data_IF_759323918619
#
_entry.id   IF_759323918619
#
_cell.length_a   1.000
_cell.length_b   1.000
_cell.length_c   1.000
_cell.angle_alpha   90.00
_cell.angle_beta   90.00
_cell.angle_gamma   90.00
#
_symmetry.space_group_name_H-M   'P 1'
#
loop_
_entity.id
_entity.type
_entity.pdbx_description
1 polymer ?
#
# COMPACT_ATOMS: atom_id res chain seq x y z
N UNK A 1 -9.83 12.50 -19.07
CA UNK A 1 -9.35 11.59 -17.15
C UNK A 1 -10.12 10.17 -17.81
N UNK A 2 -9.09 9.44 -17.67
CA UNK A 2 -9.67 7.68 -18.09
C UNK A 2 -9.61 6.93 -17.33
N UNK A 3 -10.93 6.56 -16.60
CA UNK A 3 -10.92 5.77 -15.50
C UNK A 3 -10.70 4.52 -15.44
N UNK A 4 -9.71 3.74 -14.99
CA UNK A 4 -9.56 2.23 -15.00
C UNK A 4 -9.60 1.61 -13.85
N UNK A 5 -10.37 0.35 -14.12
CA UNK A 5 -10.39 -0.39 -13.15
C UNK A 5 -9.53 -1.74 -13.53
N UNK A 6 -8.69 -2.24 -12.42
CA UNK A 6 -7.87 -3.38 -12.29
C UNK A 6 -9.37 -4.59 -11.82
N UNK A 7 -9.21 -5.63 -13.27
CA UNK A 7 -10.20 -6.45 -13.00
C UNK A 7 -9.31 -7.85 -12.26
N UNK A 8 -7.65 -7.55 -12.70
CA UNK A 8 -6.77 -8.70 -12.63
C UNK A 8 -5.62 -8.67 -11.60
N UNK A 9 -4.56 -8.83 -10.55
CA UNK A 9 -3.62 -8.13 -10.08
C UNK A 9 -2.04 -9.13 -10.44
N UNK A 10 -1.29 -8.63 -10.48
CA UNK A 10 0.23 -9.07 -10.72
C UNK A 10 1.07 -8.66 -9.07
N UNK A 11 1.66 -9.58 -9.10
CA UNK A 11 3.03 -9.46 -8.30
C UNK A 11 4.55 -9.75 -8.90
N UNK A 12 4.27 -9.66 -10.43
CA UNK A 12 5.57 -9.55 -10.96
C UNK A 12 5.66 -9.04 -12.11
N UNK A 13 6.95 -8.34 -12.82
CA UNK A 13 6.77 -7.52 -13.99
C UNK A 13 6.89 -8.53 -15.14
N UNK A 14 6.14 -8.57 -16.06
CA UNK A 14 6.02 -9.75 -16.94
C UNK A 14 5.48 -9.49 -18.38
N UNK A 15 6.10 -9.52 -18.96
CA UNK A 15 5.37 -9.09 -20.79
C UNK A 15 4.22 -10.07 -20.65
N UNK A 16 4.15 -11.40 -20.61
CA UNK A 16 3.22 -12.40 -20.47
C UNK A 16 1.76 -12.09 -20.09
N UNK A 17 2.25 -11.18 -19.18
CA UNK A 17 0.31 -10.29 -18.36
C UNK A 17 -0.02 -9.64 -19.43
N UNK A 18 -1.45 -10.30 -19.74
CA UNK A 18 -2.77 -9.34 -20.53
C UNK A 18 -2.00 -7.66 -20.10
N UNK A 19 -2.37 -7.00 -21.24
CA UNK A 19 -2.64 -5.72 -20.58
C UNK A 19 -3.53 -5.15 -20.11
N UNK A 20 -3.99 -4.52 -19.70
CA UNK A 20 -4.97 -4.27 -18.79
C UNK A 20 -5.55 -2.73 -19.29
N UNK A 21 -4.87 -1.43 -19.77
CA UNK A 21 -5.28 -0.67 -20.32
C UNK A 21 -3.98 -0.21 -21.51
N UNK A 22 -4.17 0.39 -22.76
CA UNK A 22 -4.28 1.19 -23.75
C UNK A 22 -3.99 2.27 -23.38
N UNK A 23 -3.13 3.08 -23.58
CA UNK A 23 -3.27 4.79 -23.45
C UNK A 23 -2.00 5.59 -24.59
N UNK A 24 -2.26 6.86 -24.78
CA UNK A 24 -1.94 7.46 -25.46
C UNK A 24 -0.48 8.39 -24.21
N UNK A 25 0.56 8.53 -25.00
CA UNK A 25 1.28 9.89 -24.56
C UNK A 25 0.40 11.44 -24.06
N UNK A 26 0.63 11.53 -22.73
CA UNK A 26 0.14 12.65 -22.16
C UNK A 26 -1.37 12.32 -21.95
N UNK A 27 -1.84 10.82 -22.32
CA UNK A 27 -3.21 10.57 -21.23
C UNK A 27 -3.34 10.73 -19.79
N UNK A 28 -4.40 11.24 -19.10
CA UNK A 28 -4.49 11.32 -17.98
C UNK A 28 -5.36 10.03 -17.51
N UNK A 29 -4.48 9.00 -16.64
CA UNK A 29 -5.34 8.09 -16.00
C UNK A 29 -5.83 8.00 -14.90
N UNK A 30 -7.24 7.70 -13.90
CA UNK A 30 -7.31 7.51 -13.20
C UNK A 30 -7.49 6.46 -12.69
N UNK A 31 -6.72 5.78 -11.38
CA UNK A 31 -6.91 4.28 -11.33
C UNK A 31 -6.95 3.75 -9.83
N UNK A 32 -7.45 2.76 -9.25
CA UNK A 32 -7.65 2.15 -7.63
C UNK A 32 -6.13 1.44 -7.39
N UNK A 33 -5.58 1.34 -6.15
CA UNK A 33 -4.95 0.15 -6.36
C UNK A 33 -5.25 -0.57 -4.49
N UNK A 34 -5.25 -1.82 -4.71
CA UNK A 34 -5.03 -2.96 -3.73
C UNK A 34 -4.35 -2.18 -2.97
N UNK A 35 -3.98 -2.94 -1.47
CA UNK A 35 -3.23 -2.70 -0.58
C UNK A 35 -2.09 -3.41 -0.57
N UNK A 36 -0.81 -3.28 -0.13
CA UNK A 36 0.52 -4.64 0.04
C UNK A 36 0.27 -6.12 0.56
N UNK A 37 -1.30 -5.80 1.06
CA UNK A 37 -1.74 -7.40 1.33
C UNK A 37 -2.91 -7.44 0.75
N UNK A 38 -3.11 -7.21 -0.67
CA UNK A 38 -4.42 -7.52 -1.68
C UNK A 38 -6.03 -7.11 -1.37
N UNK A 39 -6.45 -6.20 -0.35
CA UNK A 39 -7.36 -5.08 -0.25
C UNK A 39 -7.44 -4.44 -0.81
N UNK A 40 -8.81 -5.06 -1.43
CA UNK A 40 -9.27 -3.17 -1.39
C UNK A 40 -10.08 -2.13 -0.81
N UNK A 41 -10.76 -1.46 -1.16
CA UNK A 41 -11.39 -0.25 -0.63
C UNK A 41 -12.26 -0.66 0.75
N UNK A 42 -12.68 -1.39 0.56
CA UNK A 42 -14.17 -2.45 1.23
C UNK A 42 -13.39 -3.71 2.42
N UNK A 43 -12.35 -3.55 2.05
CA UNK A 43 -11.44 -4.99 2.73
C UNK A 43 -11.60 -6.08 2.42
N UNK A 44 -12.36 -6.35 0.58
CA UNK A 44 -12.34 -7.50 0.11
C UNK A 44 -10.82 -7.67 -0.03
N UNK A 45 -10.42 -8.85 -0.25
CA UNK A 45 -9.55 -9.83 -0.49
C UNK A 45 -9.44 -10.08 -1.84
N UNK A 46 -8.63 -9.27 -2.72
CA UNK A 46 -9.09 -9.32 -4.36
C UNK A 46 -7.88 -10.35 -4.79
N UNK A 47 -6.46 -10.07 -4.37
CA UNK A 47 -4.86 -11.08 -4.82
C UNK A 47 -4.61 -11.41 -3.64
N UNK A 48 -3.74 -12.68 -3.60
CA UNK A 48 -2.90 -12.93 -2.88
C UNK A 48 -1.78 -11.02 -2.45
N UNK A 49 -1.17 -11.70 -1.02
CA UNK A 49 -0.68 -10.41 -0.37
C UNK A 49 0.71 -10.62 -1.14
N UNK A 50 1.62 -9.52 -1.19
CA UNK A 50 2.99 -9.27 -1.71
C UNK A 50 3.09 -8.41 -3.14
N UNK A 51 2.66 -7.01 -2.66
CA UNK A 51 2.55 -6.03 -3.20
C UNK A 51 1.99 -6.00 -4.81
N UNK A 52 0.55 -6.52 -4.91
CA UNK A 52 -0.31 -6.93 -6.06
C UNK A 52 -0.35 -5.32 -7.27
N UNK A 53 -0.16 -5.75 -8.28
CA UNK A 53 0.35 -4.19 -9.00
C UNK A 53 -1.28 -4.29 -10.01
N UNK A 54 -1.59 -2.77 -9.58
CA UNK A 54 -2.49 -2.37 -10.99
C UNK A 54 -2.10 -1.99 -12.15
N UNK A 55 -2.28 -3.26 -13.40
CA UNK A 55 -1.75 -2.78 -14.66
C UNK A 55 -1.77 -4.13 -15.38
N UNK A 56 -0.80 -4.51 -16.15
CA UNK A 56 0.59 -3.31 -16.86
C UNK A 56 -0.55 -2.44 -17.64
N UNK A 57 0.27 -1.21 -18.10
CA UNK A 57 -0.68 -0.65 -19.30
C UNK A 57 0.07 -0.49 -19.99
N UNK A 58 -0.06 -0.23 -21.49
CA UNK A 58 0.74 -0.40 -22.46
C UNK A 58 0.62 1.10 -23.60
N UNK A 59 2.02 1.85 -23.44
CA UNK A 59 1.94 2.94 -23.65
C UNK A 59 1.84 3.07 -25.39
N UNK A 60 1.06 3.72 -26.22
CA UNK A 60 0.94 3.48 -27.68
C UNK A 60 2.32 4.50 -27.85
N UNK A 61 2.57 3.47 -29.05
CA UNK A 61 3.90 4.09 -29.33
C UNK A 61 5.23 3.39 -29.11
N UNK A 62 5.51 3.85 -27.43
CA UNK A 62 6.57 3.22 -26.55
C UNK A 62 7.16 2.08 -27.39
N UNK A 63 8.71 2.00 -27.85
CA UNK A 63 9.71 1.28 -28.10
C UNK A 63 11.10 0.69 -26.77
N UNK A 64 11.42 -0.60 -27.41
CA UNK A 64 12.55 -0.93 -26.50
C UNK A 64 13.66 0.45 -26.98
N UNK A 65 14.55 1.21 -25.58
CA UNK A 65 15.25 2.10 -25.57
C UNK A 65 14.76 3.71 -25.14
N UNK A 66 13.02 3.55 -25.17
CA UNK A 66 12.61 4.74 -24.90
C UNK A 66 12.32 4.73 -23.34
N UNK A 67 12.23 6.14 -22.83
CA UNK A 67 12.12 6.08 -21.32
C UNK A 67 10.17 6.52 -21.19
N UNK A 68 9.70 6.22 -20.19
CA UNK A 68 8.10 6.64 -20.27
C UNK A 68 8.78 7.62 -18.28
N UNK A 69 8.14 8.43 -19.22
CA UNK A 69 7.62 9.60 -17.79
C UNK A 69 6.86 9.57 -17.16
N UNK A 70 6.49 8.93 -16.03
CA UNK A 70 4.97 8.84 -15.23
C UNK A 70 4.81 10.67 -14.41
N UNK A 71 3.57 10.95 -14.43
CA UNK A 71 3.58 12.34 -13.95
C UNK A 71 2.21 11.85 -12.68
N UNK A 72 2.58 11.89 -11.54
CA UNK A 72 1.30 11.81 -10.42
C UNK A 72 1.10 12.92 -10.25
N UNK A 73 -0.48 13.51 -10.74
CA UNK A 73 -0.87 14.09 -10.18
C UNK A 73 -1.68 14.75 -9.29
N UNK A 74 -2.13 13.44 -8.74
CA UNK A 74 -2.57 13.01 -7.32
C UNK A 74 -2.88 11.78 -6.88
N UNK A 75 -2.39 11.73 -5.12
CA UNK A 75 -2.92 10.26 -4.83
C UNK A 75 -3.46 10.61 -3.36
N UNK A 76 -4.14 10.00 -3.04
CA UNK A 76 -4.98 9.81 -1.96
C UNK A 76 -5.45 8.57 -1.68
N UNK A 77 -5.36 8.95 -0.09
CA UNK A 77 -6.36 7.80 0.51
C UNK A 77 -7.91 7.52 0.00
N UNK A 78 -8.31 6.80 0.47
CA UNK A 78 -9.55 6.43 0.08
C UNK A 78 -10.55 5.27 0.86
N UNK A 79 -9.96 4.73 2.27
CA UNK A 79 -9.94 3.88 2.73
C UNK A 79 -9.71 4.53 4.61
N UNK A 80 -10.29 4.18 5.48
CA UNK A 80 -10.56 5.06 6.66
C UNK A 80 -9.98 4.33 7.31
N UNK A 81 -8.98 3.42 7.14
CA UNK A 81 -8.01 2.42 8.36
C UNK A 81 -7.30 1.80 7.66
N UNK A 82 -5.93 1.72 7.77
CA UNK A 82 -4.81 0.91 7.69
C UNK A 82 -4.33 0.01 8.41
N UNK A 83 -3.21 -0.16 8.29
CA UNK A 83 -2.26 -1.18 8.88
C UNK A 83 -0.32 -0.91 8.93
N UNK A 84 -0.17 -1.31 9.92
CA UNK A 84 1.32 -1.50 10.19
C UNK A 84 2.44 -3.08 10.52
N UNK A 85 2.80 -3.32 10.06
CA UNK A 85 3.19 -4.97 10.34
C UNK A 85 4.63 -4.55 11.53
N UNK A 86 4.54 -5.09 12.70
CA UNK A 86 5.24 -4.46 13.99
C UNK A 86 6.60 -5.32 13.82
N UNK A 87 7.07 -5.87 12.81
CA UNK A 87 8.79 -6.39 12.45
C UNK A 87 9.88 -5.45 11.84
N UNK A 88 10.80 -5.31 12.63
CA UNK A 88 12.04 -5.20 12.92
C UNK A 88 13.00 -6.04 11.59
N UNK A 89 13.47 -5.82 10.55
CA UNK A 89 14.42 -6.41 10.10
C UNK A 89 15.74 -6.67 10.48
N UNK A 90 16.84 -7.41 10.61
CA UNK A 90 18.10 -7.65 11.82
C UNK A 90 18.94 -6.02 11.43
N UNK A 91 18.88 -5.63 9.65
CA UNK A 91 19.58 -4.55 9.18
C UNK A 91 19.42 -3.51 9.68
N UNK A 92 18.07 -3.11 10.79
CA UNK A 92 17.73 -2.07 11.37
C UNK A 92 18.00 -1.98 12.71
N UNK A 93 18.88 -2.88 13.57
CA UNK A 93 18.94 -3.42 14.51
C UNK A 93 20.49 -3.27 14.78
N UNK A 94 20.89 -2.50 15.75
CA UNK A 94 22.55 -3.20 16.17
C UNK A 94 22.76 -4.28 17.09
N UNK A 95 23.67 -4.72 17.05
CA UNK A 95 23.94 -6.18 18.19
C UNK A 95 23.63 -6.03 19.31
N UNK A 96 23.60 -4.85 19.85
CA UNK A 96 23.08 -4.45 21.60
C UNK A 96 21.73 -4.61 21.68
N UNK A 97 21.06 -3.94 20.27
CA UNK A 97 19.56 -4.43 20.46
C UNK A 97 18.73 -5.48 20.59
N UNK A 98 19.44 -6.47 19.77
CA UNK A 98 18.84 -7.91 19.37
C UNK A 98 18.22 -8.57 20.49
N UNK A 99 19.22 -8.67 21.43
CA UNK A 99 18.20 -9.10 22.71
C UNK A 99 17.61 -8.82 23.85
N UNK A 100 16.97 -7.49 23.37
CA UNK A 100 16.41 -6.23 24.20
C UNK A 100 14.86 -6.25 23.04
N UNK A 101 15.13 -6.47 21.62
CA UNK A 101 13.60 -6.37 21.01
C UNK A 101 12.48 -7.20 21.67
N UNK A 102 11.43 -6.07 22.12
CA UNK A 102 9.91 -6.70 21.96
C UNK A 102 9.38 -7.36 21.28
N UNK A 103 8.65 -8.61 21.50
CA UNK A 103 7.97 -9.64 20.72
C UNK A 103 7.20 -8.69 20.13
N UNK A 104 7.16 -9.07 18.43
CA UNK A 104 5.87 -8.53 17.31
C UNK A 104 4.37 -8.76 17.96
N UNK A 105 4.06 -10.12 18.96
CA UNK A 105 3.40 -10.55 18.98
C UNK A 105 2.69 -9.27 19.55
N UNK A 106 1.17 -8.39 18.79
CA UNK A 106 0.47 -8.21 19.33
C UNK A 106 -0.71 -8.73 19.49
N UNK A 107 -1.59 -9.13 18.86
CA UNK A 107 -2.53 -9.32 19.37
C UNK A 107 -3.09 -10.35 17.73
N UNK A 108 -3.75 -11.81 18.10
CA UNK A 108 -3.43 -12.85 17.23
C UNK A 108 -4.99 -12.36 16.10
N UNK A 109 -5.10 -12.62 15.03
CA UNK A 109 -6.31 -11.83 14.16
C UNK A 109 -6.51 -11.07 14.24
N UNK A 110 -5.90 -9.93 14.46
CA UNK A 110 -7.12 -8.87 14.74
C UNK A 110 -6.89 -7.75 13.71
N UNK A 111 -6.07 -7.88 12.61
CA UNK A 111 -6.47 -7.35 11.10
C UNK A 111 -6.35 -8.72 10.09
N UNK A 112 -5.28 -9.66 10.35
CA UNK A 112 -5.39 -10.97 9.03
C UNK A 112 -5.11 -12.38 9.97
N UNK A 113 -6.29 -12.59 9.33
CA UNK A 113 -6.29 -14.16 10.19
C UNK A 113 -4.93 -14.92 9.19
N UNK A 114 -4.19 -15.26 10.88
CA UNK A 114 -3.09 -16.39 10.69
C UNK A 114 -1.91 -15.06 11.42
N UNK A 115 -2.11 -13.85 11.90
CA UNK A 115 -1.37 -12.93 11.89
C UNK A 115 -1.78 -12.36 13.23
N UNK A 116 -0.17 -12.27 13.98
CA UNK A 116 -0.47 -11.63 15.58
C UNK A 116 0.72 -10.03 15.40
N UNK A 117 1.10 -9.86 14.68
CA UNK A 117 1.84 -8.77 14.36
C UNK A 117 1.80 -7.85 13.53
N UNK A 118 -0.02 -7.31 13.75
CA UNK A 118 -0.14 -6.20 12.77
C UNK A 118 -0.90 -5.17 13.91
N UNK A 119 -0.85 -3.91 13.38
CA UNK A 119 -1.40 -2.55 14.57
C UNK A 119 -2.11 -1.61 13.54
N UNK A 120 -3.84 -1.70 13.52
CA UNK A 120 -4.18 -1.25 13.25
C UNK A 120 -4.40 0.49 13.09
N UNK A 121 -4.71 1.08 12.36
CA UNK A 121 -4.54 2.15 12.19
C UNK A 121 -6.23 2.99 11.98
N UNK A 122 -6.80 3.87 12.90
CA UNK A 122 -7.40 4.70 11.76
C UNK A 122 -7.45 5.86 11.06
N UNK A 123 -7.91 6.22 9.95
CA UNK A 123 -7.66 7.25 8.61
C UNK A 123 -9.02 7.96 9.42
N UNK A 124 -8.61 8.95 9.62
CA UNK A 124 -9.44 10.64 8.89
C UNK A 124 -8.97 11.16 7.66
N UNK A 125 -10.44 10.83 6.80
CA UNK A 125 -10.01 11.42 5.39
C UNK A 125 -10.11 12.99 5.46
N UNK A 126 -10.84 13.33 6.04
CA UNK A 126 -11.56 14.79 6.27
C UNK A 126 -10.47 15.47 6.75
N UNK A 127 -9.84 14.61 8.07
CA UNK A 127 -8.71 15.73 8.19
C UNK A 127 -7.32 15.62 8.32
N UNK A 128 -7.17 14.10 7.11
CA UNK A 128 -6.26 13.82 6.52
C UNK A 128 -5.17 13.50 8.08
N UNK A 129 -5.27 13.22 9.03
CA UNK A 129 -4.86 12.36 10.44
C UNK A 129 -5.01 10.88 10.17
N UNK A 130 -4.28 10.59 10.87
CA UNK A 130 -4.21 9.33 11.67
C UNK A 130 -3.51 8.61 12.80
N UNK A 131 -4.30 7.77 13.68
CA UNK A 131 -4.40 7.22 14.63
C UNK A 131 -4.58 5.81 15.11
N UNK A 132 -3.23 5.13 15.52
CA UNK A 132 -3.71 3.82 16.28
C UNK A 132 -4.76 3.23 16.94
N UNK A 133 -5.45 1.82 16.23
CA UNK A 133 -6.66 1.57 16.83
C UNK A 133 -6.72 1.18 17.93
N UNK A 134 -7.92 2.03 19.25
CA UNK A 134 -7.54 1.03 20.48
C UNK A 134 -6.65 0.64 21.38
N UNK A 135 -5.18 1.54 21.73
CA UNK A 135 -3.94 1.89 22.52
C UNK A 135 -4.91 2.97 23.86
N UNK A 136 -5.45 1.98 24.95
CA UNK A 136 -5.34 2.42 26.38
C UNK A 136 -4.06 2.20 27.05
N UNK A 137 -2.98 2.17 26.29
CA UNK A 137 -1.84 2.34 26.79
C UNK A 137 -0.88 3.47 26.67
N UNK A 138 -1.48 4.24 25.76
CA UNK A 138 -0.35 5.48 25.30
C UNK A 138 -0.68 6.73 25.92
N UNK A 139 0.06 7.28 26.71
CA UNK A 139 -0.20 8.43 27.79
C UNK A 139 -0.32 9.74 26.82
N UNK A 140 0.33 10.01 25.29
CA UNK A 140 0.40 10.54 24.64
C UNK A 140 -0.54 10.56 23.20
N UNK A 141 -1.37 11.67 23.08
CA UNK A 141 -2.21 11.17 21.72
C UNK A 141 -1.28 11.32 20.46
N UNK A 142 -0.83 9.62 19.78
CA UNK A 142 0.19 10.00 18.05
C UNK A 142 -1.39 10.25 17.27
N UNK A 143 -1.37 11.39 16.90
CA UNK A 143 -1.97 11.84 15.80
C UNK A 143 -1.14 12.32 15.29
N UNK A 144 -1.04 11.97 13.82
CA UNK A 144 -0.13 12.52 12.77
C UNK A 144 -0.91 13.12 11.67
N UNK A 145 -0.61 14.53 11.01
CA UNK A 145 -0.83 14.79 10.09
C UNK A 145 -0.09 13.88 8.72
N UNK A 146 -1.20 13.10 7.65
CA UNK A 146 -0.64 12.42 6.17
C UNK A 146 0.25 13.35 5.64
N UNK A 147 1.18 13.64 5.60
CA UNK A 147 1.90 14.00 4.26
C UNK A 147 1.85 12.97 3.73
N UNK A 148 2.06 12.84 1.94
CA UNK A 148 2.15 11.63 1.30
C UNK A 148 3.77 11.75 1.15
N UNK A 149 3.85 10.26 1.71
CA UNK A 149 5.87 10.57 1.41
C UNK A 149 5.57 9.61 0.39
N UNK A 150 6.41 10.50 -0.85
CA UNK A 150 6.75 9.69 -2.16
C UNK A 150 7.46 8.37 -1.89
N UNK A 151 7.15 7.49 -2.08
CA UNK A 151 8.09 6.30 -2.61
C UNK A 151 7.12 5.54 -3.42
N UNK A 152 8.38 5.69 -4.54
CA UNK A 152 7.86 4.92 -6.12
C UNK A 152 8.80 3.84 -6.10
#
# INVERSE_FOLDING_TARGET
MTDVIATNYYRTFSRSHPVLARINPEERVSTKTLDSGGQDIDGKHLSEPGNPLTGPFYVEGAAPGDSISVHLHKVRLNRDWGYTSIRLGLVSLTPELVESVYSSEYKPDLVRKGRADILPWDIDLERNTVRPVNLRAIQHLLSFRQNPCWVV
#
